data_IF_575932409636
#
_entry.id   IF_575932409636
#
_cell.length_a   1.000
_cell.length_b   1.000
_cell.length_c   1.000
_cell.angle_alpha   90.00
_cell.angle_beta   90.00
_cell.angle_gamma   90.00
#
_symmetry.space_group_name_H-M   'P 1'
#
loop_
_entity.id
_entity.type
_entity.pdbx_description
1 polymer ?
#
# COMPACT_ATOMS: atom_id res chain seq x y z
N UNK A 1 -23.86 39.16 33.93
CA UNK A 1 -22.35 38.75 33.16
C UNK A 1 -21.67 37.28 33.76
N UNK A 2 -21.96 36.79 34.82
CA UNK A 2 -20.90 35.51 34.65
C UNK A 2 -21.50 34.01 33.86
N UNK A 3 -22.52 34.27 33.42
CA UNK A 3 -23.20 32.87 32.69
C UNK A 3 -22.63 33.87 30.95
N UNK A 4 -22.08 34.54 30.39
CA UNK A 4 -21.70 34.86 29.32
C UNK A 4 -20.04 34.33 29.04
N UNK A 5 -19.55 34.29 30.35
CA UNK A 5 -18.27 34.52 30.56
C UNK A 5 -17.80 32.63 30.51
N UNK A 6 -18.45 32.16 31.21
CA UNK A 6 -18.63 30.90 31.27
C UNK A 6 -18.85 29.86 30.21
N UNK A 7 -19.68 30.02 28.88
CA UNK A 7 -20.07 29.99 27.18
C UNK A 7 -19.32 30.39 26.82
N UNK A 8 -17.85 31.24 27.01
CA UNK A 8 -16.96 31.78 25.86
C UNK A 8 -16.14 31.10 26.51
N UNK A 9 -15.40 30.38 27.75
CA UNK A 9 -14.14 29.53 28.29
C UNK A 9 -14.73 28.35 27.86
N UNK A 10 -16.02 27.73 27.87
CA UNK A 10 -16.30 26.17 26.92
C UNK A 10 -16.23 26.61 25.88
N UNK A 11 -15.86 27.31 24.78
CA UNK A 11 -16.30 26.97 23.73
C UNK A 11 -14.78 27.21 23.43
N UNK A 12 -13.64 28.16 23.51
CA UNK A 12 -12.39 28.03 23.69
C UNK A 12 -11.87 26.72 23.98
N UNK A 13 -12.24 25.81 25.21
CA UNK A 13 -11.78 24.65 25.07
C UNK A 13 -12.05 23.71 24.00
N UNK A 14 -13.24 23.56 23.47
CA UNK A 14 -13.59 23.04 21.83
C UNK A 14 -12.64 23.32 20.89
N UNK A 15 -11.89 24.06 21.11
CA UNK A 15 -10.97 24.38 19.74
C UNK A 15 -9.47 23.71 19.86
N UNK A 16 -9.25 23.35 21.07
CA UNK A 16 -7.79 22.71 21.37
C UNK A 16 -7.99 21.14 20.85
N UNK A 17 -9.12 20.23 20.92
CA UNK A 17 -9.21 19.13 20.91
C UNK A 17 -8.81 18.87 19.21
N UNK A 18 -9.41 19.92 18.23
CA UNK A 18 -9.70 19.29 17.40
C UNK A 18 -7.84 19.41 16.49
N UNK A 19 -6.87 20.07 17.32
CA UNK A 19 -5.28 19.91 16.95
C UNK A 19 -4.17 19.14 16.88
N UNK A 20 -4.37 18.72 18.16
CA UNK A 20 -4.12 17.55 18.64
C UNK A 20 -3.90 16.61 17.19
N UNK A 21 -5.27 15.71 17.34
CA UNK A 21 -5.67 14.63 16.21
C UNK A 21 -4.87 14.49 14.90
N UNK A 22 -4.39 16.01 14.40
CA UNK A 22 -4.12 16.20 13.20
C UNK A 22 -2.78 16.34 13.18
N UNK A 23 -2.02 16.59 14.15
CA UNK A 23 -0.56 16.33 14.82
C UNK A 23 -0.08 14.51 14.48
N UNK A 24 -0.76 14.21 15.38
CA UNK A 24 -0.50 12.80 14.99
C UNK A 24 -0.92 12.05 14.10
N UNK A 25 -1.88 12.23 13.50
CA UNK A 25 -2.11 11.37 11.78
C UNK A 25 -0.54 11.96 11.03
N UNK A 26 -0.29 13.49 10.87
CA UNK A 26 0.65 13.94 10.14
C UNK A 26 2.46 13.74 10.71
N UNK A 27 2.12 13.21 11.73
CA UNK A 27 3.67 12.47 12.44
C UNK A 27 3.68 10.92 12.00
N UNK A 28 2.51 10.36 11.93
CA UNK A 28 2.46 8.96 11.32
C UNK A 28 2.71 8.99 10.04
N UNK A 29 2.28 9.94 8.98
CA UNK A 29 2.53 9.78 7.45
C UNK A 29 3.55 9.93 7.90
N UNK A 30 4.82 10.99 8.14
CA UNK A 30 5.79 11.45 8.34
C UNK A 30 6.68 9.98 8.45
N UNK A 31 6.10 9.29 9.92
CA UNK A 31 7.14 7.82 10.16
C UNK A 31 6.74 7.08 9.02
N UNK A 32 6.00 6.72 8.51
CA UNK A 32 5.23 5.95 7.41
C UNK A 32 6.47 6.18 6.39
N UNK A 33 6.19 7.79 5.86
CA UNK A 33 7.79 7.97 4.48
C UNK A 33 8.98 7.73 5.01
N UNK A 34 9.21 8.31 6.10
CA UNK A 34 10.96 7.89 6.38
C UNK A 34 11.15 6.17 6.48
N UNK A 35 10.67 5.34 7.16
CA UNK A 35 10.23 3.99 7.17
C UNK A 35 10.39 3.20 5.39
N UNK A 36 9.78 4.06 4.78
CA UNK A 36 9.88 3.23 3.22
C UNK A 36 10.81 4.19 2.55
N UNK A 37 11.60 5.30 2.62
CA UNK A 37 12.59 5.88 2.43
C UNK A 37 13.75 4.93 3.19
N UNK A 38 14.23 4.29 3.96
CA UNK A 38 14.97 3.80 4.91
C UNK A 38 15.11 2.39 4.53
N UNK A 39 14.07 2.15 4.13
CA UNK A 39 13.88 0.68 3.05
C UNK A 39 14.35 0.61 2.10
N UNK A 40 14.32 1.65 0.95
CA UNK A 40 14.46 1.41 -0.44
C UNK A 40 16.05 2.43 0.03
N UNK A 41 16.71 2.83 0.54
CA UNK A 41 17.86 3.02 1.04
C UNK A 41 18.71 1.65 1.49
N UNK A 42 18.45 0.92 2.29
CA UNK A 42 18.88 -0.18 2.94
C UNK A 42 19.04 -1.31 1.88
N UNK A 43 17.67 -1.02 1.20
CA UNK A 43 18.14 -2.75 0.02
C UNK A 43 18.83 -2.34 -1.36
N UNK A 44 19.18 -1.05 -1.25
CA UNK A 44 19.67 -0.22 -3.24
C UNK A 44 19.04 -0.13 -4.01
N UNK A 45 17.63 -0.13 -3.02
CA UNK A 45 16.34 0.08 -4.53
C UNK A 45 16.86 1.55 -5.47
N UNK A 46 16.74 1.26 -6.74
CA UNK A 46 16.97 2.50 -7.83
C UNK A 46 15.37 2.96 -7.78
N UNK A 47 15.07 3.89 -7.27
CA UNK A 47 13.34 4.85 -8.10
C UNK A 47 13.84 5.33 -9.25
N UNK A 48 12.42 5.32 -9.98
CA UNK A 48 12.48 5.43 -11.41
C UNK A 48 11.13 6.47 -11.08
N UNK A 49 11.15 7.37 -11.83
CA UNK A 49 9.68 8.72 -12.66
C UNK A 49 9.03 7.48 -13.49
N UNK A 50 9.49 6.85 -14.36
CA UNK A 50 8.99 6.80 -15.46
C UNK A 50 9.08 4.97 -15.70
N UNK A 51 7.74 4.37 -16.35
CA UNK A 51 7.83 3.26 -16.55
C UNK A 51 8.88 2.43 -17.41
N UNK A 52 9.71 1.42 -16.40
CA UNK A 52 10.65 0.84 -16.99
C UNK A 52 10.19 -0.02 -18.58
N UNK A 53 11.12 0.35 -19.42
CA UNK A 53 10.96 -1.14 -20.93
C UNK A 53 11.45 -2.33 -20.19
N UNK A 54 12.78 -2.25 -19.86
CA UNK A 54 13.33 -3.45 -19.41
C UNK A 54 13.93 -3.12 -17.53
N UNK A 55 13.48 -4.08 -16.95
CA UNK A 55 13.35 -3.96 -15.26
C UNK A 55 14.74 -4.67 -14.55
N UNK A 56 15.24 -3.81 -14.52
CA UNK A 56 16.90 -3.95 -13.42
C UNK A 56 16.40 -4.75 -12.28
N UNK A 57 17.17 -5.79 -11.59
CA UNK A 57 16.80 -6.21 -10.19
C UNK A 57 16.18 -5.76 -9.26
N UNK A 58 16.57 -4.54 -9.22
CA UNK A 58 16.28 -3.93 -7.92
C UNK A 58 15.39 -2.09 -8.53
N UNK A 59 14.91 -2.22 -10.22
CA UNK A 59 14.69 -0.89 -9.94
C UNK A 59 13.25 -0.98 -9.94
N UNK A 60 12.86 0.03 -9.35
CA UNK A 60 11.45 -0.05 -9.17
C UNK A 60 10.98 1.85 -9.36
N UNK A 61 9.47 1.58 -10.56
CA UNK A 61 9.19 2.39 -10.50
C UNK A 61 7.95 3.17 -9.64
N UNK A 62 8.36 4.40 -9.63
CA UNK A 62 7.14 5.49 -8.74
C UNK A 62 6.09 5.75 -9.52
N UNK A 63 4.59 4.80 -9.04
CA UNK A 63 3.16 4.60 -9.79
C UNK A 63 3.10 6.15 -9.53
N UNK A 64 2.27 6.52 -10.86
CA UNK A 64 1.56 8.14 -10.79
C UNK A 64 1.02 8.16 -10.20
N UNK A 65 0.49 9.34 -9.15
CA UNK A 65 -0.45 9.77 -8.75
C UNK A 65 -0.82 8.95 -7.52
N UNK A 66 0.04 8.16 -7.69
CA UNK A 66 0.24 7.50 -5.28
C UNK A 66 1.54 7.65 -4.72
N UNK A 67 1.21 8.35 -4.14
CA UNK A 67 2.16 8.78 -3.01
C UNK A 67 3.07 7.54 -2.59
N UNK A 68 3.84 7.62 -2.19
CA UNK A 68 5.15 5.86 -1.65
C UNK A 68 4.36 4.92 -1.99
N UNK A 69 4.16 4.62 -3.65
CA UNK A 69 3.80 3.52 -4.34
C UNK A 69 4.97 3.12 -5.07
N UNK A 70 5.33 2.03 -5.16
CA UNK A 70 6.39 1.60 -6.42
C UNK A 70 6.17 -0.04 -6.65
N UNK A 71 6.06 -0.03 -7.62
CA UNK A 71 6.18 -1.04 -8.63
C UNK A 71 7.42 -1.94 -9.35
N UNK A 72 7.84 -3.24 -9.02
CA UNK A 72 8.57 -3.50 -9.84
C UNK A 72 8.02 -4.98 -9.91
N UNK A 73 8.00 -5.25 -11.59
CA UNK A 73 7.66 -6.02 -12.26
C UNK A 73 8.97 -7.16 -12.23
N UNK A 74 8.98 -8.45 -11.55
CA UNK A 74 9.92 -9.56 -11.40
C UNK A 74 9.68 -10.42 -12.67
N UNK A 75 8.40 -10.66 -13.40
CA UNK A 75 8.73 -11.51 -14.22
C UNK A 75 7.27 -11.14 -15.10
N UNK A 76 7.49 -10.77 -16.23
CA UNK A 76 5.96 -10.67 -16.83
C UNK A 76 5.27 -11.78 -17.32
N UNK A 77 4.01 -11.37 -17.32
CA UNK A 77 3.08 -12.64 -17.70
C UNK A 77 2.92 -13.30 -18.95
N UNK A 78 2.11 -14.03 -19.50
CA UNK A 78 1.67 -14.45 -20.00
C UNK A 78 1.11 -13.71 -21.62
N UNK A 79 1.82 -13.24 -22.17
CA UNK A 79 1.32 -12.19 -23.49
C UNK A 79 0.23 -12.68 -24.32
N UNK A 80 0.46 -14.35 -24.57
CA UNK A 80 -0.83 -15.36 -25.23
C UNK A 80 -1.90 -14.99 -24.97
N UNK A 81 -2.11 -14.71 -23.60
CA UNK A 81 -3.48 -14.66 -23.23
C UNK A 81 -4.20 -13.02 -23.18
N UNK A 82 -5.44 -12.39 -22.79
CA UNK A 82 -5.95 -11.45 -22.87
C UNK A 82 -5.34 -10.62 -21.79
N UNK A 83 -5.25 -9.71 -21.88
CA UNK A 83 -5.02 -8.58 -20.59
C UNK A 83 -6.07 -8.45 -19.36
N UNK A 84 -5.56 -8.85 -18.19
CA UNK A 84 -6.86 -8.45 -17.19
C UNK A 84 -7.58 -7.45 -17.08
N UNK A 85 -9.20 -7.55 -17.09
CA UNK A 85 -9.97 -6.59 -17.37
C UNK A 85 -10.91 -6.42 -16.14
N UNK A 86 -11.96 -5.42 -16.29
CA UNK A 86 -12.56 -4.72 -15.08
C UNK A 86 -13.65 -6.31 -14.71
N UNK A 87 -13.87 -6.83 -13.70
CA UNK A 87 -14.77 -7.45 -13.21
C UNK A 87 -14.27 -8.78 -13.31
N UNK A 88 -12.43 -9.31 -13.71
CA UNK A 88 -12.18 -10.43 -13.57
C UNK A 88 -11.91 -11.29 -12.83
N UNK A 89 -11.87 -12.63 -12.44
CA UNK A 89 -11.53 -13.10 -11.39
C UNK A 89 -10.15 -13.26 -11.86
N UNK A 90 -9.67 -12.70 -10.61
CA UNK A 90 -8.16 -12.87 -9.99
C UNK A 90 -7.82 -14.09 -9.02
N UNK A 91 -6.32 -14.95 -9.21
CA UNK A 91 -6.18 -15.50 -8.09
C UNK A 91 -4.99 -15.08 -7.84
N UNK A 92 -4.83 -14.91 -6.61
CA UNK A 92 -3.30 -13.97 -6.18
C UNK A 92 -2.83 -14.69 -5.39
N UNK A 93 -1.58 -15.00 -5.14
CA UNK A 93 -0.80 -15.40 -4.38
C UNK A 93 0.50 -14.19 -3.70
N UNK A 94 0.81 -13.73 -2.64
CA UNK A 94 1.43 -13.24 -2.01
C UNK A 94 2.79 -13.94 -0.94
N UNK A 95 3.41 -13.17 -0.74
CA UNK A 95 3.97 -12.82 0.69
C UNK A 95 4.20 -10.88 0.65
N UNK A 96 3.65 -10.75 2.07
CA UNK A 96 3.55 -9.17 2.58
C UNK A 96 4.81 -9.24 3.71
N UNK A 97 5.42 -8.17 3.85
CA UNK A 97 6.44 -8.02 5.06
C UNK A 97 6.36 -6.24 5.24
N UNK A 98 6.45 -6.47 6.95
CA UNK A 98 6.72 -5.15 7.03
C UNK A 98 7.63 -4.61 6.29
N UNK A 99 8.23 -3.21 6.24
CA UNK A 99 9.48 -2.63 6.23
C UNK A 99 10.55 -2.19 7.27
N UNK A 100 10.22 -2.68 8.63
CA UNK A 100 11.17 -2.59 9.36
C UNK A 100 12.12 -3.51 9.44
N UNK A 101 13.29 -3.22 10.38
CA UNK A 101 14.44 -4.03 10.29
C UNK A 101 14.06 -5.59 10.48
N UNK A 102 12.87 -5.82 11.30
CA UNK A 102 12.83 -7.03 12.04
C UNK A 102 11.77 -7.52 11.16
N UNK A 103 11.59 -7.49 9.73
CA UNK A 103 10.36 -7.72 9.35
C UNK A 103 9.26 -9.13 9.62
N UNK A 104 7.89 -8.98 10.16
CA UNK A 104 7.15 -9.69 9.96
C UNK A 104 6.60 -9.70 8.76
N UNK A 105 6.40 -11.22 8.70
CA UNK A 105 5.73 -12.22 7.04
C UNK A 105 4.34 -12.45 7.19
N UNK A 106 3.78 -12.17 6.28
CA UNK A 106 2.16 -12.71 6.22
C UNK A 106 2.64 -13.74 4.60
N UNK A 107 2.32 -14.86 4.74
CA UNK A 107 2.28 -15.49 3.15
C UNK A 107 1.41 -16.32 3.20
N UNK A 108 0.49 -16.08 1.48
CA UNK A 108 -0.13 -17.57 1.27
C UNK A 108 0.80 -18.08 0.33
N UNK A 109 2.10 -18.15 -0.08
CA UNK A 109 2.63 -18.33 -1.16
C UNK A 109 3.28 -19.93 -0.48
N UNK A 110 2.50 -20.73 -0.93
CA UNK A 110 3.01 -22.34 -0.02
C UNK A 110 3.40 -23.07 -1.48
N UNK A 111 4.60 -24.12 -1.14
CA UNK A 111 5.23 -24.62 -2.24
C UNK A 111 4.91 -26.48 -1.77
N UNK A 112 4.11 -26.47 -0.74
CA UNK A 112 4.36 -27.74 -0.81
C UNK A 112 2.59 -28.05 0.15
N UNK A 113 1.78 -27.47 0.88
CA UNK A 113 0.61 -27.28 1.41
C UNK A 113 -0.68 -25.98 0.97
N UNK A 114 -1.06 -26.11 -0.19
CA UNK A 114 -2.51 -26.04 -0.47
C UNK A 114 -2.86 -25.10 -0.06
N UNK A 115 -2.25 -23.77 0.65
CA UNK A 115 -2.50 -22.65 0.97
C UNK A 115 -3.51 -22.16 -0.19
N UNK A 116 -4.77 -21.74 -0.57
CA UNK A 116 -5.56 -21.45 -1.19
C UNK A 116 -5.29 -20.44 -1.99
N UNK A 117 -4.90 -19.53 -3.39
CA UNK A 117 -4.89 -18.53 -3.65
C UNK A 117 -5.82 -17.51 -3.10
N UNK A 118 -5.97 -16.65 -2.57
CA UNK A 118 -6.57 -15.08 -2.90
C UNK A 118 -7.23 -15.34 -3.79
N UNK A 119 -8.70 -15.22 -3.92
CA UNK A 119 -9.60 -15.41 -5.07
C UNK A 119 -10.42 -13.59 -4.48
N UNK A 120 -10.00 -12.52 -5.73
CA UNK A 120 -10.88 -11.36 -5.78
C UNK A 120 -10.70 -11.37 -7.03
N UNK A 121 -11.68 -9.81 -7.70
CA UNK A 121 -12.28 -9.56 -8.79
C UNK A 121 -11.41 -8.21 -8.94
N UNK A 122 -10.44 -8.13 -10.11
CA UNK A 122 -10.06 -6.86 -10.65
C UNK A 122 -10.76 -5.70 -10.50
N UNK A 123 -10.65 -4.55 -10.03
CA UNK A 123 -11.40 -3.39 -9.98
C UNK A 123 -13.10 -3.43 -9.42
N UNK A 124 -13.14 -4.38 -8.97
CA UNK A 124 -14.39 -4.25 -7.32
C UNK A 124 -13.42 -4.41 -5.93
N UNK A 125 -13.72 -2.86 -5.18
CA UNK A 125 -14.11 -3.26 -4.20
C UNK A 125 -14.51 -4.25 -3.67
N UNK A 126 -13.70 -4.78 -2.52
CA UNK A 126 -14.27 -6.30 -1.74
C UNK A 126 -13.30 -6.38 -0.10
N UNK A 127 -13.42 -6.96 0.72
CA UNK A 127 -13.01 -7.29 2.08
C UNK A 127 -11.54 -8.15 1.68
N UNK A 128 -11.42 -8.67 0.64
CA UNK A 128 -10.39 -9.49 -0.10
C UNK A 128 -9.34 -8.77 -0.25
N UNK A 129 -9.33 -7.75 -0.89
CA UNK A 129 -8.66 -6.89 -1.83
C UNK A 129 -8.45 -5.34 -1.24
N UNK A 130 -7.25 -5.07 -1.75
CA UNK A 130 -6.77 -3.31 -1.30
C UNK A 130 -6.37 -2.44 -2.04
N UNK A 131 -6.33 -1.49 -2.41
CA UNK A 131 -5.53 -0.82 -3.76
C UNK A 131 -4.48 -0.83 -4.08
N UNK A 132 -3.66 -1.29 -3.37
CA UNK A 132 -2.03 -1.42 -3.79
C UNK A 132 -2.37 -3.06 -4.89
N UNK A 133 -3.05 -3.59 -4.05
CA UNK A 133 -3.20 -4.92 -5.02
C UNK A 133 -3.75 -4.70 -6.81
N UNK A 134 -4.39 -3.96 -6.17
CA UNK A 134 -5.34 -3.52 -7.67
C UNK A 134 -4.19 -2.98 -8.54
N UNK A 135 -3.58 -2.10 -8.11
CA UNK A 135 -2.82 -1.47 -9.16
C UNK A 135 -1.74 -2.71 -9.38
N UNK A 136 -1.17 -3.79 -8.46
CA UNK A 136 -0.15 -4.61 -8.48
C UNK A 136 -1.25 -4.78 -10.09
N UNK A 137 -1.89 -5.55 -10.11
CA UNK A 137 -2.75 -6.53 -10.98
C UNK A 137 -2.74 -5.64 -11.65
N UNK A 138 -3.37 -4.44 -12.22
CA UNK A 138 -2.92 -3.30 -13.40
C UNK A 138 -1.69 -3.26 -13.86
N UNK A 139 -0.58 -3.46 -13.18
CA UNK A 139 0.40 -3.40 -13.73
C UNK A 139 1.03 -4.63 -14.13
N UNK A 140 0.60 -5.65 -13.66
CA UNK A 140 0.97 -7.11 -14.18
C UNK A 140 0.96 -7.15 -15.59
N UNK A 141 -0.81 -6.84 -15.57
CA UNK A 141 -1.81 -7.03 -16.94
C UNK A 141 -1.80 -8.70 -16.76
N UNK A 142 -1.15 -9.46 -17.47
CA UNK A 142 -1.46 -10.68 -18.01
C UNK A 142 -1.23 -11.92 -16.41
N UNK A 143 -1.41 -12.67 -16.94
CA UNK A 143 -1.75 -14.24 -16.39
C UNK A 143 -0.13 -14.58 -15.82
N UNK A 144 -0.05 -15.28 -14.99
CA UNK A 144 1.42 -15.94 -14.61
C UNK A 144 2.78 -14.74 -14.19
N UNK A 145 2.36 -13.35 -14.22
CA UNK A 145 3.15 -12.37 -14.04
C UNK A 145 3.59 -12.32 -11.91
N UNK A 146 4.76 -11.68 -12.46
CA UNK A 146 5.22 -11.83 -10.61
C UNK A 146 5.63 -10.51 -10.44
N UNK A 147 5.32 -9.91 -9.88
CA UNK A 147 5.84 -8.28 -9.18
C UNK A 147 6.27 -8.31 -7.73
N UNK A 148 7.20 -7.79 -7.13
CA UNK A 148 7.20 -6.82 -5.73
C UNK A 148 6.93 -5.36 -5.92
N UNK A 149 5.88 -4.66 -4.35
CA UNK A 149 5.22 -3.31 -4.38
C UNK A 149 6.12 -3.10 -3.01
N UNK A 150 5.95 -1.74 -3.01
CA UNK A 150 6.14 -1.04 -1.71
C UNK A 150 4.93 -0.29 -1.79
N UNK A 151 4.34 -0.56 -0.60
CA UNK A 151 2.50 -0.03 -0.77
C UNK A 151 2.53 0.61 0.60
N UNK A 152 2.03 2.04 0.60
CA UNK A 152 1.88 2.58 1.27
C UNK A 152 0.68 2.30 2.26
N UNK A 153 0.45 1.71 4.33
CA UNK A 153 -0.87 1.73 4.66
C UNK A 153 -2.49 2.08 3.88
N UNK A 154 -2.15 3.74 3.48
CA UNK A 154 -3.40 3.95 3.03
C UNK A 154 -3.83 3.74 1.92
N UNK A 155 -2.57 2.88 0.93
CA UNK A 155 -3.52 2.18 -0.14
C UNK A 155 -3.38 0.33 0.40
N UNK A 156 -2.96 0.01 1.42
CA UNK A 156 -3.62 -1.71 2.06
C UNK A 156 -4.67 -1.86 2.46
N UNK A 157 -4.32 -2.73 3.55
CA UNK A 157 -6.07 -3.01 3.91
C UNK A 157 -6.31 -2.67 5.14
N UNK A 158 -5.84 -1.44 5.47
CA UNK A 158 -6.24 -0.51 6.65
C UNK A 158 -6.86 1.06 6.40
N UNK A 159 -7.12 0.86 5.09
CA UNK A 159 -7.51 2.13 4.39
C UNK A 159 -8.89 2.19 5.48
N UNK A 160 -9.81 0.86 5.78
CA UNK A 160 -11.13 1.20 6.02
C UNK A 160 -11.37 1.74 7.26
N UNK A 161 -9.76 1.70 7.93
CA UNK A 161 -9.49 2.26 9.51
C UNK A 161 -9.42 3.53 9.75
N UNK A 162 -9.23 4.62 8.54
CA UNK A 162 -8.64 5.63 8.26
C UNK A 162 -6.91 5.81 9.06
N UNK A 163 -6.71 4.37 9.40
CA UNK A 163 -5.55 4.46 10.35
C UNK A 163 -4.12 4.61 9.47
N UNK A 164 -3.38 5.76 10.01
CA UNK A 164 -1.88 5.34 9.41
C UNK A 164 -0.93 4.40 10.30
N UNK A 165 -1.25 2.81 9.40
CA UNK A 165 -0.33 1.91 10.56
C UNK A 165 1.01 1.74 10.14
N UNK A 166 2.30 2.64 10.25
CA UNK A 166 3.43 2.91 9.53
C UNK A 166 4.01 1.48 9.43
N UNK A 167 3.98 0.16 10.66
CA UNK A 167 4.24 -0.72 10.88
C UNK A 167 3.60 -1.83 10.76
N UNK A 168 2.54 -1.40 10.21
CA UNK A 168 1.65 -2.80 9.38
C UNK A 168 1.70 -3.24 8.21
#
# INVERSE_FOLDING_TARGET
MMKKVIYIGLLLLLATACNENNNIYSDLLKAERELIENYIQRHGIVVVDEEPTEWGENVYWKVPDYDNFYFHLVQAGDTTQSEVKSSDRVLLRFKRYTLDEYADTLSNWSTLDNAEPVKLQYMVNSETSCTGWQLAIQNMKYTNAQCKIICPSKLGFDEENSTVTPYG
#
